data_IF_063077462026
#
_entry.id   IF_063077462026
#
_cell.length_a   1.000
_cell.length_b   1.000
_cell.length_c   1.000
_cell.angle_alpha   90.00
_cell.angle_beta   90.00
_cell.angle_gamma   90.00
#
_symmetry.space_group_name_H-M   'P 1'
#
loop_
_entity.id
_entity.type
_entity.pdbx_description
1 polymer ?
#
# COMPACT_ATOMS: atom_id res chain seq x y z
N UNK A 1 72.36 -17.61 14.11
CA UNK A 1 70.93 -17.91 14.59
C UNK A 1 70.18 -16.98 13.90
N UNK A 2 69.63 -16.98 12.66
CA UNK A 2 68.14 -16.00 12.32
C UNK A 2 67.28 -16.65 11.21
N UNK A 3 66.11 -17.73 12.05
CA UNK A 3 65.11 -17.13 11.31
C UNK A 3 64.04 -16.66 11.93
N UNK A 4 62.98 -15.57 11.18
CA UNK A 4 61.60 -14.73 11.60
C UNK A 4 61.01 -15.44 11.09
N UNK A 5 59.93 -15.73 11.65
CA UNK A 5 58.49 -16.40 11.08
C UNK A 5 57.54 -15.28 11.06
N UNK A 6 57.17 -15.96 9.82
CA UNK A 6 56.26 -15.17 9.17
C UNK A 6 54.79 -15.12 9.60
N UNK A 7 54.03 -14.33 10.01
CA UNK A 7 52.65 -14.22 11.00
C UNK A 7 51.89 -13.67 9.79
N UNK A 8 51.22 -14.72 9.00
CA UNK A 8 49.65 -13.68 8.41
C UNK A 8 48.89 -12.81 9.08
N UNK A 9 48.31 -11.60 8.60
CA UNK A 9 47.49 -10.90 9.06
C UNK A 9 46.32 -11.17 7.93
N UNK A 10 45.72 -12.06 8.66
CA UNK A 10 44.14 -12.04 7.39
C UNK A 10 43.51 -10.94 7.76
N UNK A 11 43.04 -10.46 6.53
CA UNK A 11 42.03 -8.81 6.21
C UNK A 11 40.86 -8.95 6.42
N UNK A 12 40.00 -9.29 7.60
CA UNK A 12 38.59 -9.56 7.40
C UNK A 12 37.69 -8.74 6.76
N UNK A 13 37.53 -8.36 5.40
CA UNK A 13 37.06 -7.68 4.71
C UNK A 13 35.41 -7.95 4.91
N UNK A 14 34.69 -7.29 5.87
CA UNK A 14 32.91 -6.88 6.07
C UNK A 14 32.47 -6.30 4.84
N UNK A 15 32.08 -7.28 3.91
CA UNK A 15 30.78 -6.41 2.81
C UNK A 15 29.79 -6.70 4.02
N UNK A 16 29.18 -5.05 3.81
CA UNK A 16 28.35 -4.08 4.30
C UNK A 16 27.61 -4.65 2.88
N UNK A 17 26.37 -5.65 2.67
CA UNK A 17 25.51 -5.69 1.84
C UNK A 17 24.94 -4.76 2.11
N UNK A 18 24.28 -3.36 1.89
CA UNK A 18 23.45 -2.56 1.38
C UNK A 18 22.03 -3.47 0.95
N UNK A 19 21.15 -3.82 1.86
CA UNK A 19 19.79 -3.94 1.64
C UNK A 19 18.99 -3.01 1.18
N UNK A 20 18.96 -2.92 0.20
CA UNK A 20 18.18 -1.51 -0.77
C UNK A 20 16.94 -2.42 -0.67
N UNK A 21 16.62 -1.57 0.67
CA UNK A 21 14.82 -1.47 0.94
C UNK A 21 14.37 -1.18 -0.30
N UNK A 22 13.22 -1.96 -0.59
CA UNK A 22 13.01 -2.42 -2.16
C UNK A 22 11.29 -1.02 -2.78
N UNK A 23 12.33 -0.10 -3.42
CA UNK A 23 11.70 1.13 -3.46
C UNK A 23 10.49 1.06 -4.41
N UNK A 24 9.21 1.30 -4.07
CA UNK A 24 8.00 1.21 -5.11
C UNK A 24 8.14 1.71 -6.24
N UNK A 25 7.76 1.58 -7.04
CA UNK A 25 7.97 2.01 -8.59
C UNK A 25 7.04 2.48 -9.11
N UNK A 26 5.84 1.99 -8.56
CA UNK A 26 4.37 2.78 -8.83
C UNK A 26 3.71 3.28 -7.63
N UNK A 27 3.73 3.10 -6.33
CA UNK A 27 3.52 4.31 -5.40
C UNK A 27 4.53 5.45 -5.52
N UNK A 28 3.47 6.84 -5.72
CA UNK A 28 3.96 8.06 -5.69
C UNK A 28 4.80 8.40 -4.55
N UNK A 29 5.99 9.29 -4.88
CA UNK A 29 6.82 9.38 -3.89
C UNK A 29 6.50 10.20 -2.58
N UNK A 30 5.48 11.21 -2.62
CA UNK A 30 4.95 11.68 -1.79
C UNK A 30 3.85 11.33 -1.16
N UNK A 31 3.76 10.12 -1.74
CA UNK A 31 2.83 9.31 -0.76
C UNK A 31 2.96 8.15 0.10
N UNK A 32 4.54 7.75 0.05
CA UNK A 32 5.24 7.54 0.88
C UNK A 32 6.46 7.72 2.06
N UNK A 33 6.37 8.58 2.25
CA UNK A 33 6.85 9.35 3.28
C UNK A 33 6.76 8.34 4.71
N UNK A 34 5.78 7.44 5.05
CA UNK A 34 5.45 6.34 6.17
C UNK A 34 5.80 5.59 6.02
N UNK A 35 6.46 5.02 4.86
CA UNK A 35 7.04 3.73 4.60
C UNK A 35 8.11 3.19 5.12
N UNK A 36 8.14 2.50 5.53
CA UNK A 36 9.78 1.79 6.51
C UNK A 36 9.89 0.80 5.66
N UNK A 37 11.34 0.90 5.51
CA UNK A 37 12.35 -0.55 4.89
C UNK A 37 12.19 -1.56 5.58
N UNK A 38 11.96 -1.89 7.23
CA UNK A 38 11.50 -3.20 7.49
C UNK A 38 10.30 -3.08 8.45
N UNK A 39 8.90 -2.08 7.64
CA UNK A 39 8.09 -1.78 7.92
C UNK A 39 6.96 -2.78 8.11
N UNK A 40 5.61 -2.52 8.30
CA UNK A 40 4.31 -3.46 7.91
C UNK A 40 4.17 -3.25 6.39
N UNK A 41 4.13 -4.39 5.87
CA UNK A 41 4.00 -4.17 4.45
C UNK A 41 2.16 -4.45 4.46
N UNK A 42 1.21 -4.19 3.70
CA UNK A 42 -0.05 -4.80 2.71
C UNK A 42 -0.18 -5.39 1.94
N UNK A 43 -0.50 -6.57 2.24
CA UNK A 43 -0.79 -7.39 1.31
C UNK A 43 -2.24 -7.13 0.77
N UNK A 44 -1.73 -6.45 -0.59
CA UNK A 44 -3.64 -7.22 -1.28
C UNK A 44 -3.97 -8.34 -2.24
N UNK A 45 -4.81 -8.98 -2.33
CA UNK A 45 -5.58 -10.13 -3.32
C UNK A 45 -6.81 -9.67 -3.69
N UNK A 46 -6.36 -9.70 -5.41
CA UNK A 46 -7.49 -10.40 -5.72
C UNK A 46 -8.13 -11.79 -6.22
N UNK A 47 -7.28 -12.52 -5.83
CA UNK A 47 -7.64 -14.14 -5.42
C UNK A 47 -8.12 -14.36 -3.95
N UNK A 48 -9.00 -15.30 -3.71
CA UNK A 48 -9.24 -15.26 -2.72
C UNK A 48 -8.11 -15.29 -1.05
N UNK A 49 -7.06 -15.93 -1.75
CA UNK A 49 -5.58 -15.51 -0.52
C UNK A 49 -5.39 -14.18 -0.52
N UNK A 50 -5.52 -13.61 0.23
CA UNK A 50 -4.72 -12.50 1.13
C UNK A 50 -3.30 -12.06 1.74
N UNK A 51 -3.17 -13.48 1.93
CA UNK A 51 -1.56 -13.71 1.93
C UNK A 51 -0.62 -13.87 0.68
N UNK A 52 -1.25 -14.02 -0.34
CA UNK A 52 -0.76 -14.17 -1.22
C UNK A 52 -0.46 -12.66 -2.18
N UNK A 53 -0.74 -11.35 -1.55
CA UNK A 53 -0.78 -10.21 -2.18
C UNK A 53 -0.31 -10.15 -3.50
N UNK A 54 -0.48 -8.93 -4.14
CA UNK A 54 -0.03 -8.94 -5.47
C UNK A 54 0.82 -8.30 -5.39
N UNK A 55 2.56 -7.99 -6.20
CA UNK A 55 3.73 -7.70 -5.75
C UNK A 55 3.37 -5.74 -6.39
N UNK A 56 4.10 -4.93 -5.72
CA UNK A 56 4.22 -3.96 -6.39
C UNK A 56 4.35 -3.56 -7.92
N UNK A 57 3.53 -3.16 -9.00
CA UNK A 57 3.46 -2.94 -10.37
C UNK A 57 3.36 -4.20 -11.00
N UNK A 58 2.26 -5.12 -9.85
CA UNK A 58 1.58 -6.22 -10.89
C UNK A 58 0.63 -5.78 -11.80
N UNK A 59 0.58 -5.89 -12.86
CA UNK A 59 -0.26 -5.91 -14.46
C UNK A 59 -1.48 -7.14 -14.38
N UNK A 60 -2.67 -6.17 -14.32
CA UNK A 60 -4.26 -6.68 -14.71
C UNK A 60 -5.13 -6.58 -15.51
N UNK A 61 -5.36 -7.32 -16.03
CA UNK A 61 -6.82 -7.05 -17.21
C UNK A 61 -7.55 -6.64 -15.97
N UNK A 62 -8.82 -5.89 -16.54
CA UNK A 62 -9.96 -4.73 -16.20
C UNK A 62 -10.52 -5.96 -15.25
N UNK A 63 -11.22 -7.31 -15.67
CA UNK A 63 -11.93 -8.10 -15.01
C UNK A 63 -11.31 -8.78 -13.80
N UNK A 64 -10.06 -8.96 -13.78
CA UNK A 64 -9.58 -9.34 -12.54
C UNK A 64 -9.56 -9.14 -11.35
N UNK A 65 -9.79 -7.30 -11.62
CA UNK A 65 -10.24 -6.26 -10.11
C UNK A 65 -11.58 -5.61 -10.42
N UNK A 66 -12.18 -6.59 -10.99
CA UNK A 66 -13.61 -5.79 -10.78
C UNK A 66 -14.50 -6.12 -9.50
N UNK A 67 -14.05 -6.99 -8.44
CA UNK A 67 -14.74 -6.94 -7.22
C UNK A 67 -13.22 -6.39 -6.34
N UNK A 68 -14.26 -5.85 -4.78
CA UNK A 68 -13.58 -5.66 -3.78
C UNK A 68 -12.51 -6.71 -3.46
N UNK A 69 -11.25 -6.42 -2.88
CA UNK A 69 -9.92 -7.06 -2.75
C UNK A 69 -9.88 -7.44 -1.51
N UNK A 70 -8.82 -8.37 -1.28
CA UNK A 70 -9.29 -9.06 0.48
C UNK A 70 -7.52 -8.67 0.68
N UNK A 71 -7.34 -8.60 1.77
CA UNK A 71 -6.22 -7.29 2.29
C UNK A 71 -5.66 -8.29 3.49
N UNK A 72 -4.28 -8.05 3.93
CA UNK A 72 -3.30 -9.01 4.55
C UNK A 72 -2.16 -8.01 5.52
N UNK A 73 -1.88 -8.24 6.36
CA UNK A 73 -0.58 -7.41 6.76
C UNK A 73 0.92 -8.40 6.14
N UNK A 74 1.63 -7.89 5.76
CA UNK A 74 3.05 -8.82 5.20
C UNK A 74 3.70 -9.35 6.37
N UNK A 75 4.04 -10.25 6.00
CA UNK A 75 4.96 -11.59 6.70
C UNK A 75 6.12 -10.88 7.71
N UNK A 76 6.50 -10.10 7.41
CA UNK A 76 7.57 -8.99 8.35
C UNK A 76 6.61 -8.01 9.15
N UNK A 77 5.90 -7.86 9.31
CA UNK A 77 4.83 -7.19 10.01
C UNK A 77 4.70 -7.29 11.81
N UNK A 78 4.36 -6.62 12.58
CA UNK A 78 4.57 -7.30 13.76
C UNK A 78 2.91 -6.52 13.82
N UNK A 79 2.14 -8.34 14.34
CA UNK A 79 1.19 -8.33 14.57
C UNK A 79 0.52 -7.76 15.57
N UNK A 80 0.15 -6.22 15.97
CA UNK A 80 -0.27 -5.78 17.39
C UNK A 80 -2.21 -5.70 17.00
N UNK A 81 -2.70 -6.83 17.89
CA UNK A 81 -4.18 -6.95 17.45
C UNK A 81 -4.74 -5.87 17.97
N UNK A 82 -4.51 -4.95 18.58
CA UNK A 82 -5.08 -3.82 19.17
C UNK A 82 -5.32 -2.74 17.80
N UNK A 83 -4.23 -2.62 17.16
CA UNK A 83 -3.95 -1.68 15.92
C UNK A 83 -5.00 -1.94 14.83
N UNK A 84 -5.90 -1.06 14.85
CA UNK A 84 -6.85 -0.73 13.25
C UNK A 84 -6.08 0.09 12.51
N UNK A 85 -6.78 -0.43 11.67
CA UNK A 85 -5.94 0.40 9.91
C UNK A 85 -7.63 0.68 9.48
N UNK A 86 -7.11 1.72 8.38
CA UNK A 86 -7.97 2.32 7.38
C UNK A 86 -7.05 1.93 5.89
N UNK A 87 -7.90 1.41 4.81
CA UNK A 87 -7.56 1.38 3.83
C UNK A 87 -8.32 2.11 2.35
N UNK A 88 -7.60 2.93 1.79
CA UNK A 88 -7.99 3.63 0.78
C UNK A 88 -7.61 2.88 -0.41
N UNK A 89 -7.79 3.55 -1.68
CA UNK A 89 -7.25 2.98 -3.22
C UNK A 89 -7.19 4.43 -3.96
N UNK A 90 -6.49 4.23 -4.56
CA UNK A 90 -6.19 5.82 -5.35
C UNK A 90 -5.78 5.30 -6.76
N UNK A 91 -6.25 5.93 -7.33
CA UNK A 91 -6.19 6.21 -9.27
C UNK A 91 -4.97 7.28 -9.36
N UNK A 92 -3.84 7.29 -9.20
CA UNK A 92 -2.57 7.82 -9.33
C UNK A 92 -2.13 7.74 -10.91
N UNK A 93 -2.88 7.44 -11.67
CA UNK A 93 -2.17 7.65 -13.19
C UNK A 93 -1.59 9.18 -14.08
N UNK A 94 -2.86 9.97 -13.40
CA UNK A 94 -2.78 11.53 -13.77
C UNK A 94 -2.29 12.32 -11.97
N UNK A 95 -0.98 12.56 -11.67
CA UNK A 95 -0.34 12.98 -10.82
C UNK A 95 -0.84 14.35 -9.93
N UNK A 96 -1.67 15.24 -10.77
CA UNK A 96 -2.85 16.17 -10.37
C UNK A 96 -4.50 16.12 -10.24
N UNK A 97 -4.76 14.55 -10.66
CA UNK A 97 -5.99 14.61 -10.70
C UNK A 97 -6.14 13.42 -9.90
N UNK A 98 -5.65 12.82 -9.04
CA UNK A 98 -6.06 11.71 -8.52
C UNK A 98 -7.50 11.40 -7.95
N UNK A 99 -7.99 10.45 -8.39
CA UNK A 99 -9.18 10.07 -8.01
C UNK A 99 -9.53 9.00 -6.80
N UNK A 100 -10.45 8.76 -5.82
CA UNK A 100 -10.64 7.90 -4.74
C UNK A 100 -11.56 7.01 -5.18
N UNK A 101 -11.38 5.52 -4.90
CA UNK A 101 -11.83 4.33 -5.38
C UNK A 101 -12.61 3.93 -4.37
N UNK A 102 -12.08 4.09 -3.11
CA UNK A 102 -12.35 2.75 -1.86
C UNK A 102 -11.97 3.51 -0.70
N UNK A 103 -12.51 3.55 0.13
CA UNK A 103 -12.04 4.07 1.14
C UNK A 103 -12.90 2.93 2.44
N UNK A 104 -12.11 2.18 3.60
CA UNK A 104 -12.72 1.76 4.24
C UNK A 104 -11.79 1.31 5.69
N UNK A 105 -12.44 1.69 6.65
CA UNK A 105 -12.15 1.83 8.25
C UNK A 105 -12.00 0.48 8.59
N UNK A 106 -11.41 0.68 10.54
CA UNK A 106 -11.22 -0.43 10.96
C UNK A 106 -10.98 -1.77 10.97
N UNK A 107 -10.38 -1.98 9.99
CA UNK A 107 -9.54 -3.45 9.46
C UNK A 107 -8.64 -3.64 10.88
N UNK A 108 -8.77 -4.60 11.42
CA UNK A 108 -7.78 -5.66 12.18
C UNK A 108 -7.95 -6.77 12.07
N UNK A 109 -6.24 -7.50 12.43
CA UNK A 109 -5.86 -9.10 12.33
C UNK A 109 -6.84 -9.42 12.85
N UNK A 110 -7.72 -11.09 12.40
CA UNK A 110 -9.03 -11.55 12.90
C UNK A 110 -7.95 -12.99 13.26
N UNK A 111 -6.93 -12.98 13.92
CA UNK A 111 -6.28 -13.98 14.05
C UNK A 111 -5.89 -15.45 13.40
N UNK A 112 -6.39 -14.83 11.94
CA UNK A 112 -5.88 -15.95 10.64
C UNK A 112 -4.81 -15.76 9.89
N UNK A 113 -3.48 -15.97 10.08
CA UNK A 113 -2.15 -15.36 10.24
C UNK A 113 -2.10 -14.23 10.45
N UNK A 114 -1.88 -13.44 9.33
CA UNK A 114 -1.81 -11.65 9.22
C UNK A 114 -2.90 -11.60 8.49
N UNK A 115 -4.19 -12.48 8.05
CA UNK A 115 -5.01 -11.73 7.75
C UNK A 115 -5.79 -10.58 8.21
N UNK A 116 -6.20 -9.54 7.29
CA UNK A 116 -7.09 -8.21 8.38
C UNK A 116 -8.47 -8.20 7.54
N UNK A 117 -9.43 -7.81 8.72
CA UNK A 117 -10.94 -8.23 8.10
C UNK A 117 -11.51 -6.52 9.13
N UNK A 118 -12.78 -6.49 8.44
CA UNK A 118 -13.45 -5.58 9.29
C UNK A 118 -15.33 -5.24 9.19
N UNK A 119 -15.97 -5.35 9.96
CA UNK A 119 -16.70 -4.89 10.15
C UNK A 119 -17.88 -4.32 9.74
N UNK A 120 -17.20 -3.02 9.68
CA UNK A 120 -17.77 -1.26 9.46
C UNK A 120 -17.81 -1.74 8.00
N UNK A 121 -18.99 -0.87 7.44
CA UNK A 121 -19.19 -0.87 6.54
C UNK A 121 -18.12 0.31 5.48
N UNK A 122 -18.02 0.23 4.38
CA UNK A 122 -17.17 0.92 3.28
C UNK A 122 -17.72 2.45 3.78
N UNK A 123 -16.89 3.39 4.09
CA UNK A 123 -17.24 4.85 3.65
C UNK A 123 -17.38 5.32 2.80
N UNK A 124 -16.34 4.29 1.52
CA UNK A 124 -16.22 4.83 0.27
C UNK A 124 -16.64 3.21 -0.77
N UNK A 125 -17.46 3.03 -1.07
CA UNK A 125 -18.01 2.01 -1.61
C UNK A 125 -16.62 1.18 -3.03
N UNK A 126 -16.30 0.16 -2.94
CA UNK A 126 -15.31 -0.16 -3.84
C UNK A 126 -15.48 0.57 -5.71
N UNK A 127 -14.87 1.13 -5.91
CA UNK A 127 -15.55 1.93 -7.23
C UNK A 127 -14.12 0.81 -7.84
N UNK A 128 -14.42 0.22 -8.83
CA UNK A 128 -13.42 -0.62 -9.74
C UNK A 128 -12.84 0.09 -10.76
N UNK A 129 -11.65 -0.45 -10.96
CA UNK A 129 -10.98 0.22 -12.21
C UNK A 129 -11.44 0.37 -13.46
N UNK A 130 -11.80 1.73 -14.33
CA UNK A 130 -12.36 1.82 -15.11
C UNK A 130 -14.28 2.30 -15.31
N UNK A 131 -14.39 1.90 -13.63
CA UNK A 131 -16.17 2.28 -13.46
C UNK A 131 -16.12 3.89 -13.51
N UNK A 132 -15.38 4.88 -13.45
CA UNK A 132 -15.88 6.01 -13.21
C UNK A 132 -15.60 6.72 -15.00
N UNK A 133 -15.06 6.14 -15.97
CA UNK A 133 -15.12 6.35 -17.45
C UNK A 133 -13.67 6.72 -18.03
N UNK A 134 -12.84 6.07 -16.87
CA UNK A 134 -11.08 5.90 -17.03
C UNK A 134 -10.71 4.79 -18.08
N UNK A 135 -9.89 5.11 -18.88
CA UNK A 135 -8.99 4.63 -20.20
C UNK A 135 -7.57 5.02 -19.62
N UNK A 136 -6.82 3.56 -20.64
CA UNK A 136 -5.37 3.32 -20.98
C UNK A 136 -5.01 2.09 -20.18
N UNK A 137 -4.46 1.82 -21.02
CA UNK A 137 -3.35 0.19 -20.66
C UNK A 137 -2.35 0.34 -19.45
N UNK A 138 -1.99 1.69 -19.06
CA UNK A 138 -1.12 1.99 -18.17
C UNK A 138 -1.70 2.63 -16.75
N UNK A 139 -3.31 2.85 -16.83
CA UNK A 139 -3.81 3.25 -15.84
C UNK A 139 -3.22 2.41 -14.05
N UNK A 140 -2.72 3.55 -13.35
CA UNK A 140 -2.26 3.05 -12.28
C UNK A 140 -2.75 3.09 -11.09
N UNK A 141 -3.17 2.21 -10.52
CA UNK A 141 -3.90 2.76 -8.99
C UNK A 141 -3.25 1.66 -7.93
N UNK A 142 -3.03 2.37 -6.68
CA UNK A 142 -2.49 1.97 -5.30
C UNK A 142 -3.40 2.29 -4.26
N UNK A 143 -3.16 1.17 -3.08
CA UNK A 143 -3.37 1.11 -1.84
C UNK A 143 -2.47 1.54 -1.09
N UNK A 144 -3.15 2.73 -0.04
CA UNK A 144 -2.61 3.17 0.70
C UNK A 144 -2.92 2.57 2.16
N UNK A 145 -2.70 2.12 3.29
CA UNK A 145 -2.75 1.70 4.76
C UNK A 145 -2.30 2.55 5.08
N UNK A 146 -3.06 3.21 7.07
CA UNK A 146 -3.45 3.67 7.86
C UNK A 146 -3.14 2.97 8.57
N UNK A 147 -2.57 3.45 10.39
CA UNK A 147 -3.31 3.13 11.43
C UNK A 147 -4.20 4.21 11.68
N UNK A 148 -5.20 3.95 12.24
CA UNK A 148 -6.36 4.46 12.83
C UNK A 148 -5.85 5.79 14.04
N UNK A 149 -6.46 6.70 14.43
CA UNK A 149 -5.57 7.89 15.08
C UNK A 149 -6.11 7.26 16.36
N UNK A 150 -4.85 7.33 16.94
CA UNK A 150 -5.16 6.65 18.92
C UNK A 150 -5.64 5.15 19.12
N UNK A 151 -5.85 4.61 18.08
CA UNK A 151 -5.95 3.22 17.44
C UNK A 151 -7.46 2.85 17.98
N UNK A 152 -8.11 4.15 17.71
CA UNK A 152 -9.37 3.86 17.96
C UNK A 152 -10.65 3.49 16.18
N UNK A 153 -11.74 3.18 16.76
CA UNK A 153 -12.56 2.88 15.16
C UNK A 153 -13.03 4.57 14.84
N UNK A 154 -13.17 4.47 13.51
CA UNK A 154 -13.21 5.38 12.57
C UNK A 154 -14.85 5.10 12.40
N UNK A 155 -15.38 5.66 12.35
CA UNK A 155 -16.77 5.93 11.72
C UNK A 155 -16.99 6.38 10.16
N UNK A 156 -16.42 7.64 10.35
CA UNK A 156 -16.59 8.31 9.54
C UNK A 156 -15.40 8.99 9.13
N UNK A 157 -15.01 9.00 7.24
CA UNK A 157 -13.87 10.15 7.21
C UNK A 157 -14.22 11.50 6.27
N UNK A 158 -13.74 12.39 6.38
CA UNK A 158 -13.37 13.59 5.48
C UNK A 158 -13.37 13.11 3.82
N UNK A 159 -14.04 12.86 2.97
CA UNK A 159 -13.58 12.32 1.73
C UNK A 159 -13.35 13.42 0.86
N UNK A 160 -12.57 13.60 -0.09
CA UNK A 160 -12.68 14.69 -1.27
C UNK A 160 -14.56 14.24 -1.57
N UNK A 161 -15.13 15.60 -2.28
CA UNK A 161 -16.44 15.06 -3.11
C UNK A 161 -16.13 14.33 -4.73
N UNK A 162 -17.73 13.93 -4.88
CA UNK A 162 -17.11 12.96 -6.12
C UNK A 162 -16.50 14.00 -7.24
N UNK A 163 -15.70 13.20 -7.87
CA UNK A 163 -14.69 13.57 -9.12
C UNK A 163 -13.66 14.43 -8.47
N UNK A 164 -13.74 14.98 -7.33
CA UNK A 164 -12.85 16.02 -6.91
C UNK A 164 -11.42 15.21 -6.95
N UNK A 165 -10.32 15.76 -7.17
CA UNK A 165 -9.01 15.56 -6.58
C UNK A 165 -8.67 15.09 -5.18
N UNK A 166 -8.23 13.75 -5.28
CA UNK A 166 -7.50 13.87 -4.21
C UNK A 166 -6.18 14.48 -3.37
N UNK A 167 -6.40 14.86 -2.14
CA UNK A 167 -5.09 15.83 -1.53
C UNK A 167 -4.52 14.91 -0.36
N UNK A 168 -3.36 14.17 -0.34
CA UNK A 168 -3.23 13.29 0.37
C UNK A 168 -3.06 14.11 1.65
N UNK A 169 -2.20 15.54 1.75
CA UNK A 169 -1.96 15.85 2.41
C UNK A 169 -3.66 16.55 3.59
N UNK A 170 -4.24 17.00 2.89
CA UNK A 170 -5.40 17.39 3.18
C UNK A 170 -6.59 16.21 4.03
N UNK A 171 -6.19 15.14 3.29
CA UNK A 171 -6.76 13.97 3.92
C UNK A 171 -6.65 13.85 5.31
N UNK A 172 -4.93 13.70 5.25
CA UNK A 172 -4.38 12.77 6.57
C UNK A 172 -4.92 14.24 7.92
N UNK A 173 -4.74 15.37 7.15
CA UNK A 173 -4.80 16.59 8.28
C UNK A 173 -6.49 16.70 9.01
N UNK A 174 -7.21 16.53 7.73
CA UNK A 174 -8.76 16.61 8.22
C UNK A 174 -9.53 15.09 9.07
N UNK A 175 -8.57 14.51 8.92
CA UNK A 175 -8.90 12.99 9.70
C UNK A 175 -8.01 12.74 10.50
N UNK A 176 -6.97 13.33 11.31
CA UNK A 176 -5.81 13.18 12.25
C UNK A 176 -4.97 11.68 11.53
N UNK A 177 -4.83 11.82 10.70
CA UNK A 177 -4.03 10.41 10.34
C UNK A 177 -2.09 11.08 10.19
N UNK A 178 -1.59 10.34 10.56
CA UNK A 178 -0.10 10.47 10.28
C UNK A 178 0.20 9.37 8.44
N UNK A 179 1.33 9.82 8.09
CA UNK A 179 1.35 9.05 6.60
C UNK A 179 0.98 8.00 7.02
N UNK A 180 0.80 7.22 5.73
CA UNK A 180 0.17 5.80 5.23
C UNK A 180 1.60 5.09 6.10
N UNK A 181 1.42 3.79 6.22
CA UNK A 181 2.40 3.02 6.85
C UNK A 181 2.99 1.72 6.07
N UNK A 182 1.99 1.82 5.09
CA UNK A 182 2.25 0.47 3.62
C UNK A 182 1.67 0.79 2.72
N UNK A 183 1.98 0.30 1.34
CA UNK A 183 1.26 0.61 -0.06
C UNK A 183 1.33 -0.30 -0.85
N UNK A 184 0.83 -0.47 -1.98
CA UNK A 184 1.21 -1.27 -2.73
C UNK A 184 0.47 -0.89 -3.64
N UNK A 185 1.08 -0.53 -5.33
CA UNK A 185 0.50 0.02 -6.09
C UNK A 185 0.23 -1.52 -7.53
N UNK A 186 -0.47 -1.34 -8.93
CA UNK A 186 -1.04 -2.04 -9.85
C UNK A 186 -0.98 -1.32 -11.07
N UNK A 187 -1.24 -2.32 -11.99
CA UNK A 187 -1.18 -1.08 -13.76
C UNK A 187 -2.33 -2.04 -14.08
N UNK A 188 -3.33 -1.56 -14.68
CA UNK A 188 -4.41 -1.74 -15.11
C UNK A 188 -4.72 -1.94 -16.72
N UNK A 189 -4.91 -3.16 -17.64
CA UNK A 189 -5.38 -2.70 -18.87
C UNK A 189 -6.53 -2.21 -18.74
N UNK A 190 -7.51 -0.92 -18.82
CA UNK A 190 -8.79 -0.60 -19.58
C UNK A 190 -9.35 -0.43 -20.81
N UNK A 191 -7.70 -0.14 -21.95
CA UNK A 191 -7.79 -0.20 -23.31
C UNK A 191 -7.82 1.23 -23.32
N UNK A 192 -6.81 1.73 -24.45
CA UNK A 192 -6.78 3.24 -25.23
C UNK A 192 -5.64 3.83 -24.54
N UNK A 193 -5.93 4.71 -24.50
CA UNK A 193 -5.03 5.67 -23.68
C UNK A 193 -5.41 6.51 -22.76
N UNK A 194 -4.27 6.60 -21.21
CA UNK A 194 -4.99 7.59 -20.36
C UNK A 194 -5.03 9.08 -20.83
N UNK A 195 -5.84 9.39 -20.22
CA UNK A 195 -6.16 10.85 -20.48
C UNK A 195 -5.80 11.85 -18.67
N UNK A 196 -4.81 12.78 -18.99
CA UNK A 196 -4.72 13.77 -17.79
C UNK A 196 -4.19 15.25 -18.28
#
# INVERSE_FOLDING_TARGET
MAFKFLRHTALIATLLQFTSAQQSKIVPEDLRAGFRSSGTEVQVSYTNEAVNGFKDGTLFEKDAVAKEPTFALGDSSAIVPSTLYTIIMLDTTCPSKRVLHYARSNFKNNFDITKITTQSSPILEYKAPGSLGEAGDNRQYIFLMYVNPQRKAIDTLKLPGDGEAFDAKKFKDDNGFQDPEAGVGMVVKLGGTADC
#
